data_IF_454202580910
#
_entry.id   IF_454202580910
#
_cell.length_a   1.000
_cell.length_b   1.000
_cell.length_c   1.000
_cell.angle_alpha   90.00
_cell.angle_beta   90.00
_cell.angle_gamma   90.00
#
_symmetry.space_group_name_H-M   'P 1'
#
loop_
_entity.id
_entity.type
_entity.pdbx_description
1 polymer ?
#
# COMPACT_ATOMS: atom_id res chain seq x y z
N UNK A 1 -13.33 3.32 -71.78
CA UNK A 1 -13.79 2.06 -70.89
C UNK A 1 -13.49 2.63 -69.47
N UNK A 2 -14.66 3.28 -68.65
CA UNK A 2 -14.62 3.25 -67.09
C UNK A 2 -14.57 2.15 -65.99
N UNK A 3 -14.00 1.81 -64.96
CA UNK A 3 -14.40 1.04 -64.51
C UNK A 3 -15.51 0.99 -63.22
N UNK A 4 -16.11 -0.10 -63.82
CA UNK A 4 -17.41 0.29 -63.13
C UNK A 4 -17.18 0.01 -61.20
N UNK A 5 -17.58 0.86 -60.32
CA UNK A 5 -17.20 1.57 -59.33
C UNK A 5 -18.11 0.56 -58.35
N UNK A 6 -18.14 -1.13 -58.35
CA UNK A 6 -18.82 -2.27 -57.42
C UNK A 6 -19.08 -1.69 -55.84
N UNK A 7 -18.62 -0.31 -55.24
CA UNK A 7 -18.72 -0.02 -53.92
C UNK A 7 -20.08 0.31 -53.78
N UNK A 8 -21.47 -0.36 -54.20
CA UNK A 8 -22.61 -0.51 -53.33
C UNK A 8 -22.90 -1.84 -53.36
N UNK A 9 -22.12 -2.69 -52.79
CA UNK A 9 -22.55 -3.48 -51.24
C UNK A 9 -23.44 -2.82 -50.31
N UNK A 10 -24.50 -3.13 -50.62
CA UNK A 10 -25.74 -2.81 -49.82
C UNK A 10 -26.16 -4.17 -48.77
N UNK A 11 -24.31 -4.00 -47.79
CA UNK A 11 -24.34 -5.32 -47.09
C UNK A 11 -25.00 -4.47 -45.96
N UNK A 12 -26.38 -5.29 -45.97
CA UNK A 12 -27.13 -5.42 -44.80
C UNK A 12 -26.26 -5.32 -43.49
N UNK A 13 -25.86 -4.07 -43.33
CA UNK A 13 -26.62 -4.34 -41.46
C UNK A 13 -27.39 -5.15 -40.62
N UNK A 14 -27.16 -6.49 -40.77
CA UNK A 14 -27.41 -6.95 -39.54
C UNK A 14 -26.75 -6.77 -38.46
N UNK A 15 -27.16 -5.17 -38.16
CA UNK A 15 -26.93 -5.21 -36.48
C UNK A 15 -28.00 -6.65 -35.85
N UNK A 16 -27.15 -6.85 -34.75
CA UNK A 16 -28.12 -8.00 -34.01
C UNK A 16 -29.18 -7.29 -33.07
N UNK A 17 -29.79 -6.38 -33.75
CA UNK A 17 -30.67 -5.49 -33.00
C UNK A 17 -32.04 -6.07 -33.62
N UNK A 18 -33.11 -6.46 -32.81
CA UNK A 18 -34.17 -7.00 -33.49
C UNK A 18 -35.09 -6.03 -34.29
N UNK A 19 -35.13 -6.99 -35.91
CA UNK A 19 -35.72 -5.94 -37.15
C UNK A 19 -37.26 -5.36 -36.56
N UNK A 20 -37.83 -6.53 -35.43
CA UNK A 20 -39.65 -6.18 -35.96
C UNK A 20 -39.83 -6.24 -34.27
N UNK A 21 -41.40 -5.69 -33.98
CA UNK A 21 -41.49 -5.05 -32.39
C UNK A 21 -41.93 -6.63 -32.09
N UNK A 22 -42.32 -7.79 -32.77
CA UNK A 22 -42.42 -8.85 -32.22
C UNK A 22 -41.10 -9.75 -31.65
N UNK A 23 -40.28 -9.17 -32.74
CA UNK A 23 -38.73 -10.03 -32.33
C UNK A 23 -38.00 -8.77 -30.89
N UNK A 24 -38.73 -7.88 -30.61
CA UNK A 24 -38.23 -6.78 -29.53
C UNK A 24 -38.99 -7.67 -28.35
N UNK A 25 -40.26 -7.61 -28.90
CA UNK A 25 -41.11 -8.29 -27.24
C UNK A 25 -40.39 -9.73 -27.04
N UNK A 26 -40.55 -10.95 -28.39
CA UNK A 26 -39.58 -12.10 -27.81
C UNK A 26 -38.42 -12.10 -27.12
N UNK A 27 -37.49 -11.47 -27.13
CA UNK A 27 -36.44 -11.09 -26.83
C UNK A 27 -36.47 -10.50 -25.31
N UNK A 28 -37.70 -9.55 -25.07
CA UNK A 28 -37.98 -9.08 -23.49
C UNK A 28 -37.83 -10.50 -22.87
N UNK A 29 -37.12 -10.21 -21.55
CA UNK A 29 -37.17 -11.41 -20.36
C UNK A 29 -36.07 -12.62 -20.57
N UNK A 30 -35.31 -12.45 -22.20
CA UNK A 30 -34.18 -13.15 -22.38
C UNK A 30 -33.17 -12.79 -21.97
N UNK A 31 -32.36 -13.30 -20.85
CA UNK A 31 -31.13 -12.69 -20.34
C UNK A 31 -29.84 -13.01 -21.68
N UNK A 32 -29.62 -11.38 -22.12
CA UNK A 32 -28.60 -11.61 -23.27
C UNK A 32 -27.00 -12.28 -22.29
N UNK A 33 -27.21 -12.46 -21.44
CA UNK A 33 -25.55 -13.15 -20.39
C UNK A 33 -25.85 -14.50 -20.78
N UNK A 34 -24.73 -14.98 -21.39
CA UNK A 34 -23.90 -16.07 -22.01
C UNK A 34 -22.61 -15.96 -20.88
N UNK A 35 -22.35 -16.61 -20.03
CA UNK A 35 -21.34 -16.29 -19.36
C UNK A 35 -20.19 -17.13 -19.93
N UNK A 36 -20.16 -18.17 -21.10
CA UNK A 36 -19.36 -18.40 -21.97
C UNK A 36 -18.64 -17.21 -22.80
N UNK A 37 -19.73 -16.52 -23.59
CA UNK A 37 -19.22 -15.61 -24.28
C UNK A 37 -18.57 -14.59 -23.74
N UNK A 38 -19.32 -14.00 -22.36
CA UNK A 38 -18.36 -13.05 -21.68
C UNK A 38 -16.89 -13.22 -21.20
N UNK A 39 -16.39 -14.70 -20.66
CA UNK A 39 -15.24 -14.90 -20.29
C UNK A 39 -14.16 -15.16 -21.53
N UNK A 40 -14.96 -15.52 -22.66
CA UNK A 40 -14.24 -15.41 -24.20
C UNK A 40 -13.47 -14.08 -24.60
N UNK A 41 -14.64 -13.08 -24.58
CA UNK A 41 -14.63 -11.38 -24.34
C UNK A 41 -13.14 -10.96 -23.48
N UNK A 42 -13.07 -11.57 -22.19
CA UNK A 42 -12.70 -10.90 -20.75
C UNK A 42 -11.06 -11.65 -21.18
N UNK A 43 -10.84 -13.11 -21.90
CA UNK A 43 -10.06 -13.61 -22.46
C UNK A 43 -8.73 -12.75 -23.15
N UNK A 44 -9.93 -12.18 -24.30
CA UNK A 44 -9.53 -11.73 -25.26
C UNK A 44 -8.52 -10.07 -24.82
N UNK A 45 -9.93 -9.63 -23.93
CA UNK A 45 -9.18 -8.16 -23.75
C UNK A 45 -7.36 -8.52 -23.00
N UNK A 46 -7.80 -9.43 -21.45
CA UNK A 46 -6.59 -9.83 -21.01
C UNK A 46 -5.38 -10.24 -21.84
N UNK A 47 -5.52 -11.07 -22.85
CA UNK A 47 -4.95 -11.15 -23.97
C UNK A 47 -3.83 -9.87 -24.85
N UNK A 48 -4.71 -9.43 -24.77
CA UNK A 48 -4.44 -7.94 -25.69
C UNK A 48 -3.67 -7.13 -24.48
N UNK A 49 -3.59 -6.88 -23.14
CA UNK A 49 -3.04 -6.59 -22.36
C UNK A 49 -1.93 -6.63 -22.15
N UNK A 50 -1.68 -7.73 -21.93
CA UNK A 50 -0.46 -9.44 -21.40
C UNK A 50 0.11 -8.42 -23.14
N UNK A 51 -0.10 -8.93 -23.89
CA UNK A 51 0.70 -8.25 -25.22
C UNK A 51 1.39 -7.35 -25.37
N UNK A 52 0.34 -6.43 -25.19
CA UNK A 52 0.74 -4.85 -24.82
C UNK A 52 2.24 -4.68 -23.39
N UNK A 53 1.99 -5.58 -22.66
CA UNK A 53 3.20 -5.54 -21.69
C UNK A 53 4.44 -6.14 -22.37
N UNK A 54 4.04 -7.00 -22.55
CA UNK A 54 5.10 -8.06 -23.37
C UNK A 54 5.92 -7.37 -24.32
N UNK A 55 5.45 -6.90 -25.10
CA UNK A 55 5.77 -5.59 -26.02
C UNK A 55 6.88 -4.55 -25.85
N UNK A 56 5.74 -3.72 -24.39
CA UNK A 56 6.99 -2.46 -23.71
C UNK A 56 7.66 -2.85 -22.88
N UNK A 57 8.09 -4.33 -22.31
CA UNK A 57 9.03 -4.61 -21.55
C UNK A 57 10.46 -5.08 -22.58
N UNK A 58 10.02 -5.94 -24.01
CA UNK A 58 10.91 -6.29 -24.81
C UNK A 58 11.37 -4.98 -25.10
N UNK A 59 10.95 -3.62 -25.74
CA UNK A 59 11.77 -2.19 -26.22
C UNK A 59 12.46 -2.19 -25.30
N UNK A 60 11.84 -1.91 -23.59
CA UNK A 60 12.41 -0.80 -22.69
C UNK A 60 14.05 -1.77 -22.55
N UNK A 61 13.71 -3.13 -22.56
CA UNK A 61 14.96 -4.44 -22.61
C UNK A 61 16.13 -3.63 -23.38
N UNK A 62 15.47 -3.86 -24.98
CA UNK A 62 16.49 -3.53 -26.07
C UNK A 62 16.88 -2.19 -25.86
N UNK A 63 16.04 -1.17 -25.45
CA UNK A 63 16.73 0.18 -25.20
C UNK A 63 17.87 -0.09 -23.97
N UNK A 64 17.88 -0.31 -23.26
CA UNK A 64 18.95 -0.58 -21.90
C UNK A 64 20.04 -1.73 -22.34
N UNK A 65 19.80 -2.47 -23.74
CA UNK A 65 20.83 -3.04 -23.82
C UNK A 65 21.96 -2.31 -25.17
N UNK A 66 20.96 -1.69 -26.05
CA UNK A 66 21.62 -0.53 -26.89
C UNK A 66 21.88 0.69 -26.33
N UNK A 67 22.12 1.23 -25.49
CA UNK A 67 21.99 2.05 -24.60
C UNK A 67 23.74 2.18 -23.95
N UNK A 68 23.86 0.81 -23.23
CA UNK A 68 25.09 0.32 -22.71
C UNK A 68 25.75 0.94 -21.58
N UNK A 69 25.57 2.42 -21.18
CA UNK A 69 26.28 3.38 -20.46
C UNK A 69 25.33 3.96 -18.85
N UNK A 70 24.65 3.44 -19.17
CA UNK A 70 23.29 3.78 -18.00
C UNK A 70 23.43 2.73 -16.77
N UNK A 71 23.99 1.64 -16.54
CA UNK A 71 23.88 0.62 -15.79
C UNK A 71 24.51 1.26 -14.35
N UNK A 72 26.11 2.08 -14.59
CA UNK A 72 26.54 2.29 -13.46
C UNK A 72 25.85 3.12 -12.69
N UNK A 73 25.86 4.29 -13.33
CA UNK A 73 25.23 5.72 -12.71
C UNK A 73 23.92 5.45 -12.08
N UNK A 74 23.28 4.89 -12.68
CA UNK A 74 21.83 4.03 -11.59
C UNK A 74 22.31 3.12 -10.84
N UNK A 75 22.86 2.39 -10.91
CA UNK A 75 23.45 1.32 -9.52
C UNK A 75 23.93 1.76 -8.78
N UNK A 76 24.75 2.68 -8.84
CA UNK A 76 25.22 4.01 -8.29
C UNK A 76 24.05 5.00 -7.38
N UNK A 77 23.30 5.03 -7.68
CA UNK A 77 22.03 6.09 -7.20
C UNK A 77 21.12 4.80 -6.42
N UNK A 78 21.47 3.76 -6.67
CA UNK A 78 20.37 3.10 -6.01
C UNK A 78 21.00 2.36 -4.97
N UNK A 79 22.14 2.30 -5.03
CA UNK A 79 23.47 2.08 -3.68
C UNK A 79 23.35 2.91 -2.66
N UNK A 80 23.34 4.31 -3.23
CA UNK A 80 23.09 5.43 -2.04
C UNK A 80 22.05 5.70 -1.72
N UNK A 81 20.95 5.65 -2.22
CA UNK A 81 19.86 5.65 -1.72
C UNK A 81 19.72 4.29 -0.70
N UNK A 82 19.70 2.95 -0.87
CA UNK A 82 19.87 2.39 -0.26
C UNK A 82 20.72 2.26 1.20
N UNK A 83 21.90 3.12 1.07
CA UNK A 83 22.72 3.49 2.16
C UNK A 83 21.67 4.15 3.02
N UNK A 84 21.72 5.54 2.25
CA UNK A 84 20.30 6.24 3.01
C UNK A 84 19.32 5.88 3.75
N UNK A 85 18.66 5.06 3.37
CA UNK A 85 17.61 4.28 3.16
C UNK A 85 17.98 3.64 5.32
N UNK A 86 18.76 3.00 4.98
CA UNK A 86 19.99 1.99 5.93
C UNK A 86 19.59 2.84 7.14
N UNK A 87 20.58 3.98 6.75
CA UNK A 87 20.98 5.45 7.74
C UNK A 87 19.55 5.57 8.65
N UNK A 88 18.24 6.11 7.62
CA UNK A 88 17.17 6.46 8.50
C UNK A 88 16.67 5.42 9.18
N UNK A 89 17.17 4.01 8.38
CA UNK A 89 16.03 3.18 9.60
C UNK A 89 17.47 2.98 11.36
N UNK A 90 18.27 2.97 10.96
CA UNK A 90 19.08 2.97 12.00
C UNK A 90 19.09 4.56 13.22
N UNK A 91 18.79 5.50 12.40
CA UNK A 91 18.40 6.59 13.30
C UNK A 91 17.51 6.24 13.79
N UNK A 92 16.19 5.79 12.99
CA UNK A 92 14.89 5.80 13.60
C UNK A 92 14.95 4.63 15.11
N UNK A 93 15.81 3.80 14.31
CA UNK A 93 16.00 2.02 15.61
C UNK A 93 16.79 2.83 16.46
N UNK A 94 17.77 3.82 16.66
CA UNK A 94 18.83 4.32 17.93
C UNK A 94 17.63 5.30 18.77
N UNK A 95 16.71 6.16 17.97
CA UNK A 95 16.17 7.26 18.50
C UNK A 95 14.75 6.34 19.46
N UNK A 96 14.25 5.18 19.04
CA UNK A 96 13.33 3.85 19.64
C UNK A 96 13.88 3.66 20.79
N UNK A 97 15.27 3.43 20.90
CA UNK A 97 16.32 2.51 22.07
C UNK A 97 16.18 3.77 22.62
N UNK A 98 16.53 4.92 22.40
CA UNK A 98 16.57 6.08 23.54
C UNK A 98 15.06 6.43 23.92
N UNK A 99 14.07 6.23 23.56
CA UNK A 99 13.17 6.57 24.37
C UNK A 99 12.54 5.79 25.37
N UNK A 100 12.80 3.86 24.94
CA UNK A 100 13.01 3.21 25.14
C UNK A 100 13.19 3.02 27.10
N UNK A 101 14.94 3.00 26.31
CA UNK A 101 15.61 3.68 27.96
C UNK A 101 15.08 4.60 28.96
N UNK A 102 14.91 5.94 28.11
CA UNK A 102 14.24 6.64 29.15
C UNK A 102 12.84 6.61 29.77
N UNK A 103 11.79 5.59 29.30
CA UNK A 103 10.31 5.41 29.78
C UNK A 103 10.93 4.36 30.73
N UNK A 104 11.87 3.27 30.33
CA UNK A 104 12.45 2.24 31.28
C UNK A 104 12.82 2.59 32.82
N UNK A 105 14.29 4.11 32.55
CA UNK A 105 14.26 4.82 33.53
C UNK A 105 12.89 5.28 34.53
N UNK A 106 12.15 6.23 34.01
CA UNK A 106 11.66 6.94 34.70
C UNK A 106 10.27 5.74 35.10
N UNK A 107 10.03 4.55 34.78
CA UNK A 107 9.30 4.03 35.25
C UNK A 107 10.12 3.07 36.37
N UNK A 108 11.46 2.83 36.45
CA UNK A 108 12.28 2.46 37.78
C UNK A 108 11.69 3.61 39.04
N UNK A 109 12.17 4.42 38.66
CA UNK A 109 11.97 5.63 39.27
C UNK A 109 10.65 5.44 39.99
N UNK A 110 10.18 5.94 39.58
CA UNK A 110 7.98 5.71 39.90
C UNK A 110 7.93 4.67 40.69
N UNK A 111 8.41 3.41 40.25
CA UNK A 111 8.46 2.51 40.88
C UNK A 111 9.47 2.40 42.13
N UNK A 112 10.51 2.89 42.35
CA UNK A 112 11.12 2.96 43.88
C UNK A 112 10.16 3.71 44.97
N UNK A 113 10.13 5.28 44.20
CA UNK A 113 9.57 6.12 45.01
C UNK A 113 7.89 5.51 45.58
N UNK A 114 6.96 4.89 44.15
CA UNK A 114 5.80 4.23 44.94
C UNK A 114 6.22 3.15 46.08
N UNK A 115 7.24 2.36 45.52
CA UNK A 115 7.77 1.58 47.33
C UNK A 115 7.85 2.20 48.34
N UNK A 116 8.88 3.63 48.62
CA UNK A 116 9.21 4.23 49.43
C UNK A 116 7.74 4.34 50.12
N UNK A 117 6.79 5.55 49.27
CA UNK A 117 5.58 5.53 49.51
C UNK A 117 4.59 4.97 50.36
N UNK A 118 4.53 3.38 49.61
CA UNK A 118 3.76 2.37 50.26
C UNK A 118 4.77 1.82 51.38
N UNK A 119 5.70 1.57 52.05
CA UNK A 119 6.11 1.01 52.69
C UNK A 119 5.39 0.46 54.89
N UNK A 120 5.63 0.03 54.64
CA UNK A 120 4.60 -0.43 56.48
C UNK A 120 5.61 -0.72 57.24
N UNK A 121 5.16 -0.87 58.37
CA UNK A 121 5.72 -0.83 59.93
C UNK A 121 5.73 -2.53 60.02
N UNK A 122 6.16 -3.22 60.87
CA UNK A 122 5.66 -4.64 61.37
C UNK A 122 4.27 -4.76 62.06
N UNK A 123 3.10 -3.36 61.94
CA UNK A 123 2.11 -3.45 62.48
C UNK A 123 1.39 -3.67 61.33
N UNK A 124 1.61 -3.20 60.15
CA UNK A 124 0.93 -2.82 58.53
C UNK A 124 0.61 -1.48 58.87
N UNK A 125 1.29 -0.63 59.76
CA UNK A 125 0.89 0.75 59.05
C UNK A 125 1.92 1.38 58.56
N UNK A 126 1.28 2.36 57.60
CA UNK A 126 2.25 2.77 56.71
C UNK A 126 3.26 3.57 57.09
N UNK A 127 4.52 3.82 56.64
CA UNK A 127 5.86 4.44 57.54
C UNK A 127 5.68 5.83 56.45
N UNK A 128 5.03 6.85 57.52
CA UNK A 128 4.76 8.30 57.18
C UNK A 128 5.78 8.93 56.60
N UNK A 129 7.26 8.80 57.25
CA UNK A 129 8.39 9.47 57.10
C UNK A 129 8.30 10.18 55.74
N UNK A 130 8.18 9.14 54.58
CA UNK A 130 8.54 10.16 53.06
C UNK A 130 7.14 10.38 52.62
N UNK A 131 5.91 10.10 53.28
CA UNK A 131 4.92 10.81 53.23
C UNK A 131 4.23 11.85 52.97
N UNK A 132 4.75 12.41 54.70
CA UNK A 132 4.79 13.62 55.40
C UNK A 132 6.11 14.41 54.56
N UNK A 133 7.18 14.05 54.55
CA UNK A 133 8.11 14.65 53.83
C UNK A 133 7.91 15.46 52.58
N UNK A 134 7.22 14.77 51.28
CA UNK A 134 6.82 15.22 50.30
C UNK A 134 5.17 16.34 50.39
N UNK A 135 4.37 15.79 51.18
CA UNK A 135 3.81 17.03 51.59
C UNK A 135 4.32 18.26 52.67
N UNK A 136 5.40 18.13 52.93
CA UNK A 136 6.27 19.66 53.27
C UNK A 136 6.53 19.87 52.43
N UNK A 137 7.57 19.28 51.93
CA UNK A 137 7.76 19.83 50.50
C UNK A 137 7.43 20.64 49.41
N UNK A 138 6.39 20.05 49.23
CA UNK A 138 4.85 20.37 48.38
C UNK A 138 4.45 22.23 48.85
N UNK A 139 4.06 22.12 50.74
CA UNK A 139 3.85 23.35 51.31
C UNK A 139 4.82 24.32 51.52
N UNK A 140 6.06 23.79 51.52
CA UNK A 140 7.23 25.34 50.97
C UNK A 140 7.84 25.34 50.03
N UNK A 141 7.32 25.09 49.22
CA UNK A 141 7.29 25.92 47.64
C UNK A 141 6.54 26.61 47.41
N UNK A 142 5.07 26.87 47.76
CA UNK A 142 4.24 27.82 47.58
C UNK A 142 5.06 29.02 48.68
#
# INVERSE_FOLDING_TARGET
MAPVNKRRAFLRRDSGAPRSALEKFAQVGKSTYDPRLRREKERALNAKTVNKYRKIQKRVQQEWEETGVVPQRIAEKAQAEKEAARQEIEAKRKAIEEHWAKVAADKRRRAEENRKMRKKNARGQPLMKHRIEKILSKIAVE
#
